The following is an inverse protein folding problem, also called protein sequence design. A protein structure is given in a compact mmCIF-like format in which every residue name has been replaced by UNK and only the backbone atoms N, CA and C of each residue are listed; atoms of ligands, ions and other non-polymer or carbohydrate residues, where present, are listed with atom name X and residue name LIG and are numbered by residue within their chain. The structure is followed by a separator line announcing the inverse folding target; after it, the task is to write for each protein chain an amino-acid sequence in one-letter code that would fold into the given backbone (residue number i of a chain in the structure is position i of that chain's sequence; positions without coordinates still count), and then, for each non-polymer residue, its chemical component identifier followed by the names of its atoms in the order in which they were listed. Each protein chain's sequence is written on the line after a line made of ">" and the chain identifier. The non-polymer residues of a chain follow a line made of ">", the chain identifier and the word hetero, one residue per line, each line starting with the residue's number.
data_IF_487704027120
#
_entry.id   IF_487704027120
#
_cell.length_a   1.000
_cell.length_b   1.000
_cell.length_c   1.000
_cell.angle_alpha   90.00
_cell.angle_beta   90.00
_cell.angle_gamma   90.00
#
_symmetry.space_group_name_H-M   'P 1'
#
loop_
_entity.id
_entity.type
_entity.pdbx_description
1 polymer ?
#
# COMPACT_ATOMS: atom_id res chain seq x y z
N UNK A 1 -26.20 -0.07 17.37
CA UNK A 1 -25.25 1.44 16.78
C UNK A 1 -23.89 0.15 15.78
N UNK A 2 -24.31 0.96 14.48
CA UNK A 2 -23.11 0.75 13.79
C UNK A 2 -21.74 1.45 14.38
N UNK A 3 -20.85 0.88 14.67
CA UNK A 3 -19.39 1.14 15.47
C UNK A 3 -18.99 1.73 13.80
N UNK A 4 -18.50 3.38 13.21
CA UNK A 4 -18.25 3.76 12.15
C UNK A 4 -16.72 3.12 12.36
N UNK A 5 -16.14 3.08 11.69
CA UNK A 5 -14.65 2.82 11.80
C UNK A 5 -13.89 4.16 11.36
N UNK A 6 -12.89 4.21 12.13
CA UNK A 6 -11.78 6.18 12.29
C UNK A 6 -11.06 5.17 11.76
N UNK A 7 -10.92 6.38 10.20
CA UNK A 7 -9.56 6.12 9.19
C UNK A 7 -9.29 7.60 9.30
N UNK A 8 -7.68 7.69 9.03
CA UNK A 8 -6.82 8.34 9.19
C UNK A 8 -6.18 8.42 7.60
N UNK A 9 -6.60 9.33 6.92
CA UNK A 9 -5.47 9.69 5.88
C UNK A 9 -4.40 10.08 5.68
N UNK A 10 -3.16 9.86 4.89
CA UNK A 10 -1.85 10.19 5.11
C UNK A 10 -1.63 10.14 3.65
N UNK A 11 -1.58 11.13 2.89
CA UNK A 11 -1.01 11.97 1.51
C UNK A 11 0.53 11.68 1.61
N UNK A 12 1.12 10.44 1.07
CA UNK A 12 2.24 10.23 1.09
C UNK A 12 3.37 11.43 0.50
N UNK A 13 3.06 12.00 -0.59
CA UNK A 13 3.54 13.10 -1.68
C UNK A 13 3.59 14.15 -0.68
N UNK A 14 2.67 14.61 0.56
CA UNK A 14 2.55 15.53 1.31
C UNK A 14 3.73 15.41 2.49
N UNK A 15 3.58 14.57 3.22
CA UNK A 15 3.88 13.70 4.44
C UNK A 15 5.38 14.66 4.40
N UNK A 16 6.36 15.06 5.18
CA UNK A 16 7.77 15.41 5.45
C UNK A 16 8.06 14.37 5.93
N UNK A 17 8.17 13.26 5.58
CA UNK A 17 9.18 11.88 5.57
C UNK A 17 10.78 12.04 5.40
N UNK A 18 11.91 11.88 5.90
CA UNK A 18 13.18 11.79 5.47
C UNK A 18 13.86 10.92 5.44
N UNK A 19 14.19 10.10 4.44
CA UNK A 19 14.65 8.78 4.14
C UNK A 19 15.26 7.93 4.74
N UNK A 20 14.96 6.78 5.11
CA UNK A 20 15.87 5.91 5.81
C UNK A 20 17.48 6.50 5.60
N UNK A 21 18.37 6.35 6.39
CA UNK A 21 20.10 6.26 6.33
C UNK A 21 20.66 5.29 6.41
N UNK A 22 20.30 4.64 6.81
CA UNK A 22 20.64 2.56 6.63
C UNK A 22 21.58 3.03 8.13
N UNK A 23 21.58 4.24 8.87
CA UNK A 23 22.53 4.47 10.25
C UNK A 23 22.02 2.87 11.53
N UNK A 24 21.47 2.39 11.45
CA UNK A 24 21.00 0.85 11.82
C UNK A 24 20.91 1.53 13.54
N UNK A 25 20.93 2.70 13.80
CA UNK A 25 20.67 2.99 15.31
C UNK A 25 19.33 2.86 15.82
N UNK A 26 18.41 2.47 15.22
CA UNK A 26 17.15 1.99 15.53
C UNK A 26 17.03 0.42 16.45
N UNK A 27 18.16 -0.55 16.04
CA UNK A 27 18.48 -1.76 16.41
C UNK A 27 18.79 -1.62 18.14
N UNK A 28 19.37 -0.33 18.62
CA UNK A 28 19.30 0.13 19.69
C UNK A 28 18.62 0.51 20.63
N UNK A 29 17.87 1.86 19.88
CA UNK A 29 17.31 2.58 20.68
C UNK A 29 15.81 2.32 20.33
N UNK A 30 15.72 1.01 19.56
CA UNK A 30 13.68 0.32 19.41
C UNK A 30 13.09 1.81 18.51
N UNK A 31 13.53 2.54 18.15
CA UNK A 31 12.98 3.53 17.13
C UNK A 31 13.70 4.46 16.44
N UNK A 32 13.18 4.88 15.65
CA UNK A 32 14.22 5.88 14.27
C UNK A 32 14.97 7.01 14.71
N UNK A 33 16.19 7.13 14.46
CA UNK A 33 17.05 7.88 15.25
C UNK A 33 17.12 9.55 14.20
N UNK A 34 16.38 9.52 13.58
CA UNK A 34 15.84 10.81 12.71
C UNK A 34 14.83 11.51 13.08
N UNK A 35 14.86 12.75 13.32
CA UNK A 35 13.46 13.63 13.98
C UNK A 35 13.59 14.77 13.24
N UNK A 36 12.74 15.67 13.68
CA UNK A 36 12.07 16.68 12.97
C UNK A 36 11.60 16.77 11.81
N UNK A 37 11.16 15.23 11.31
CA UNK A 37 10.09 14.90 10.39
C UNK A 37 8.68 14.69 10.80
N UNK A 38 8.04 13.95 10.16
CA UNK A 38 6.37 13.51 10.65
C UNK A 38 6.71 12.26 10.68
N UNK A 39 7.38 11.41 10.97
CA UNK A 39 7.67 10.15 11.36
C UNK A 39 7.35 9.45 12.02
N UNK A 40 7.87 10.86 13.65
CA UNK A 40 7.00 9.66 14.68
C UNK A 40 5.81 9.85 15.00
N UNK A 41 4.80 10.95 14.58
CA UNK A 41 3.48 10.97 14.08
C UNK A 41 2.55 9.83 13.20
N UNK A 42 3.33 9.51 12.82
CA UNK A 42 3.12 8.51 11.48
C UNK A 42 3.17 7.39 12.05
N UNK A 43 4.43 6.83 12.24
CA UNK A 43 4.75 5.82 13.84
C UNK A 43 3.51 5.66 13.96
N UNK A 44 3.00 6.45 15.33
CA UNK A 44 2.28 6.24 16.26
C UNK A 44 0.92 5.66 15.32
N UNK A 45 0.34 6.71 14.39
CA UNK A 45 -0.75 6.02 13.25
C UNK A 45 -0.67 4.34 13.47
N UNK A 46 0.23 4.22 12.54
CA UNK A 46 0.49 3.11 12.00
C UNK A 46 0.90 1.80 13.30
N UNK A 47 1.18 1.96 14.54
CA UNK A 47 0.83 1.12 15.63
C UNK A 47 -0.31 1.38 16.25
N UNK A 48 -1.15 2.05 16.23
CA UNK A 48 -2.28 2.10 16.87
C UNK A 48 -3.31 1.76 15.48
N UNK A 49 -2.51 1.17 14.54
CA UNK A 49 -4.36 1.06 13.22
C UNK A 49 -4.40 -0.36 13.21
N UNK A 50 -5.01 -1.07 13.46
CA UNK A 50 -5.69 -2.32 12.99
C UNK A 50 -5.45 -2.59 11.39
N UNK A 51 -5.59 -1.53 10.36
CA UNK A 51 -5.41 -1.91 8.81
C UNK A 51 -4.42 -0.61 8.77
N UNK A 52 -3.65 -1.10 7.64
CA UNK A 52 -2.98 -1.03 6.98
C UNK A 52 -3.13 -0.39 5.29
N UNK A 53 -3.50 0.37 4.72
CA UNK A 53 -3.95 0.61 3.97
C UNK A 53 -3.11 1.29 2.89
N UNK A 54 -2.31 1.22 1.60
CA UNK A 54 -1.44 1.22 1.19
C UNK A 54 -1.90 1.53 -0.45
N UNK A 55 -1.97 2.97 -0.86
CA UNK A 55 -2.38 3.28 -2.14
C UNK A 55 -1.26 3.18 -3.34
N UNK A 56 -1.01 3.10 -4.19
CA UNK A 56 0.14 3.36 -4.82
C UNK A 56 0.05 2.91 -6.53
N UNK A 57 0.20 4.19 -7.49
CA UNK A 57 0.48 4.21 -8.57
C UNK A 57 2.25 3.03 -8.69
N UNK A 58 1.95 2.32 -9.62
CA UNK A 58 3.19 1.26 -9.87
C UNK A 58 3.91 2.37 -11.25
N UNK A 59 5.05 2.50 -10.80
CA UNK A 59 6.00 3.73 -11.70
C UNK A 59 7.24 2.55 -11.56
N UNK A 60 7.69 1.89 -13.19
CA UNK A 60 8.64 1.17 -13.22
C UNK A 60 8.85 0.01 -12.37
N UNK A 61 7.72 -0.43 -12.36
CA UNK A 61 7.64 -1.93 -11.59
C UNK A 61 7.19 -2.07 -10.25
N UNK A 62 7.44 -0.47 -9.89
CA UNK A 62 7.72 -0.21 -8.09
C UNK A 62 6.78 0.52 -7.67
N UNK A 63 6.66 1.21 -6.60
CA UNK A 63 5.91 1.95 -5.50
C UNK A 63 6.48 3.43 -6.09
N UNK A 64 5.83 4.20 -5.70
CA UNK A 64 6.08 6.12 -6.25
C UNK A 64 7.10 5.86 -4.75
N UNK A 65 8.56 6.76 -5.26
CA UNK A 65 9.36 7.56 -4.23
C UNK A 65 8.78 7.95 -2.81
N UNK A 66 7.49 8.76 -2.92
CA UNK A 66 7.36 9.16 -1.86
C UNK A 66 6.54 8.38 -0.52
N UNK A 67 5.90 6.73 -0.94
CA UNK A 67 5.22 5.75 -0.27
C UNK A 67 6.87 4.88 0.16
N UNK A 68 7.98 4.65 -0.77
CA UNK A 68 8.97 4.18 -0.88
C UNK A 68 10.04 4.39 0.25
N UNK A 69 9.80 6.03 0.89
CA UNK A 69 10.58 6.44 2.00
C UNK A 69 9.78 6.70 3.13
N UNK A 70 8.88 6.46 3.02
CA UNK A 70 8.16 5.84 4.60
C UNK A 70 8.21 4.66 4.79
N UNK A 71 8.43 3.36 3.86
CA UNK A 71 8.57 2.11 3.91
C UNK A 71 10.23 1.75 4.13
N UNK A 72 10.77 2.68 3.69
CA UNK A 72 12.08 2.25 3.99
C UNK A 72 12.30 2.24 5.47
N UNK A 73 11.55 3.44 6.41
CA UNK A 73 11.80 3.93 7.91
C UNK A 73 10.92 2.83 8.91
N UNK A 74 10.20 1.92 8.44
CA UNK A 74 9.32 0.49 9.18
C UNK A 74 10.81 -0.32 9.54
N UNK A 75 12.04 -0.36 8.81
CA UNK A 75 13.11 -0.64 9.18
C UNK A 75 13.41 -0.41 10.95
N UNK A 76 12.54 1.11 11.60
CA UNK A 76 12.55 1.39 12.91
C UNK A 76 11.74 0.30 13.97
N UNK A 77 10.87 -0.22 13.43
CA UNK A 77 9.65 -1.29 13.71
C UNK A 77 10.34 -3.07 13.81
N UNK A 78 11.59 -3.49 13.78
CA UNK A 78 12.66 -4.36 13.88
C UNK A 78 13.80 -4.50 14.22
N UNK A 79 14.10 -5.26 14.45
CA UNK A 79 15.66 -5.30 15.30
C UNK A 79 16.08 -6.60 13.56
N UNK A 80 17.30 -5.82 13.06
CA UNK A 80 18.10 -6.59 11.85
C UNK A 80 19.38 -7.08 12.20
N UNK A 81 19.63 -8.50 12.51
CA UNK A 81 20.96 -8.99 12.50
C UNK A 81 21.46 -9.55 11.12
N UNK A 82 22.82 -9.16 11.00
CA UNK A 82 23.44 -10.27 10.13
C UNK A 82 23.78 -11.51 10.94
N UNK A 83 23.85 -12.74 9.82
CA UNK A 83 24.16 -13.91 10.40
C UNK A 83 24.90 -14.78 9.51
N UNK A 84 25.76 -16.10 9.89
CA UNK A 84 26.36 -16.64 9.04
C UNK A 84 25.63 -17.16 7.47
N UNK A 85 24.48 -16.95 7.84
CA UNK A 85 22.91 -17.75 7.31
C UNK A 85 22.21 -16.64 6.27
N UNK A 86 22.48 -15.54 6.79
CA UNK A 86 21.71 -14.39 6.17
C UNK A 86 21.38 -12.67 6.87
N UNK A 87 20.38 -12.34 6.59
CA UNK A 87 19.53 -11.59 7.50
C UNK A 87 18.61 -11.39 8.36
N UNK A 88 18.20 -11.70 9.44
CA UNK A 88 17.61 -12.28 9.99
C UNK A 88 16.75 -10.31 10.56
N UNK A 89 15.30 -11.08 10.43
CA UNK A 89 14.36 -9.24 10.74
C UNK A 89 13.48 -9.97 11.84
N UNK A 90 13.53 -9.52 13.03
CA UNK A 90 12.65 -9.33 14.46
C UNK A 90 11.93 -8.31 14.66
N UNK A 91 10.35 -8.27 14.71
CA UNK A 91 10.00 -7.10 14.83
C UNK A 91 10.23 -7.05 16.50
N UNK A 92 10.43 -5.79 17.58
CA UNK A 92 10.05 -5.23 18.36
C UNK A 92 8.76 -5.66 19.11
N UNK A 93 7.83 -5.84 18.41
CA UNK A 93 6.53 -6.31 18.68
C UNK A 93 5.95 -6.90 17.65
N UNK A 94 5.22 -8.17 17.46
CA UNK A 94 4.83 -9.36 16.55
C UNK A 94 3.48 -8.36 16.35
N UNK A 95 3.27 -7.65 15.03
CA UNK A 95 1.70 -7.17 14.60
C UNK A 95 0.71 -8.45 14.26
N UNK A 96 -0.59 -8.02 14.61
CA UNK A 96 -1.24 -8.81 14.14
C UNK A 96 -2.38 -8.11 13.27
N UNK A 97 -2.21 -7.44 12.26
CA UNK A 97 -2.83 -6.35 11.17
C UNK A 97 -2.89 -6.77 10.14
N UNK A 98 -3.96 -6.14 9.22
CA UNK A 98 -4.56 -6.20 7.99
C UNK A 98 -4.07 -5.46 7.22
N UNK A 99 -2.80 -5.97 6.06
CA UNK A 99 -2.06 -4.92 5.28
C UNK A 99 -3.43 -5.01 3.60
N UNK A 100 -3.52 -3.83 3.11
CA UNK A 100 -4.22 -3.55 2.28
C UNK A 100 -3.77 -2.85 0.44
N UNK A 101 -3.01 -3.64 -0.07
CA UNK A 101 -2.60 -3.22 -1.21
C UNK A 101 -3.11 -2.25 -2.15
N UNK A 102 -3.26 -1.37 -2.50
CA UNK A 102 -4.47 -1.11 -3.88
C UNK A 102 -3.32 -0.47 -4.46
N UNK A 103 -3.19 -1.13 -5.75
CA UNK A 103 -2.06 -0.40 -6.71
C UNK A 103 -2.66 -0.45 -8.07
N UNK A 104 -2.40 1.24 -8.61
CA UNK A 104 -2.87 1.07 -9.95
C UNK A 104 -1.55 0.89 -11.40
N UNK A 105 -1.50 0.59 -12.30
CA UNK A 105 -1.03 0.60 -13.36
C UNK A 105 -1.86 0.99 -14.68
N UNK A 106 -0.29 1.58 -16.01
CA UNK A 106 -1.00 1.76 -16.89
C UNK A 106 -1.06 0.58 -17.68
N UNK A 107 -0.31 -0.57 -17.31
CA UNK A 107 0.35 -1.69 -18.17
C UNK A 107 -1.13 -2.48 -17.76
N UNK A 108 -1.62 -3.62 -18.97
CA UNK A 108 -2.71 -4.33 -18.88
C UNK A 108 -2.56 -6.02 -18.04
N UNK A 109 -1.07 -6.01 -18.37
CA UNK A 109 -0.38 -7.00 -17.20
C UNK A 109 -0.38 -7.06 -15.67
N UNK A 110 -1.05 -7.72 -14.92
CA UNK A 110 -1.11 -7.49 -13.65
C UNK A 110 0.45 -7.89 -12.57
N UNK A 111 0.75 -8.71 -13.65
CA UNK A 111 2.27 -9.53 -13.24
C UNK A 111 3.28 -7.90 -12.86
N UNK A 112 3.49 -7.15 -13.87
CA UNK A 112 3.68 -5.74 -13.50
C UNK A 112 3.88 -5.53 -11.83
N UNK A 113 3.23 -5.48 -11.37
CA UNK A 113 3.01 -5.02 -9.80
C UNK A 113 3.59 -6.39 -8.92
N UNK A 114 4.00 -7.47 -9.32
CA UNK A 114 4.65 -8.36 -8.63
C UNK A 114 6.19 -8.05 -7.63
N UNK A 115 6.54 -7.04 -8.08
CA UNK A 115 7.92 -6.86 -7.32
C UNK A 115 7.73 -6.11 -6.32
N UNK A 116 6.23 -5.45 -6.52
CA UNK A 116 5.52 -4.48 -4.80
C UNK A 116 4.78 -5.38 -4.29
N UNK A 117 4.03 -6.16 -4.59
CA UNK A 117 3.63 -7.31 -3.99
C UNK A 117 4.54 -8.33 -3.57
N UNK A 118 5.55 -8.71 -3.98
CA UNK A 118 6.51 -9.61 -3.04
C UNK A 118 7.55 -8.62 -2.15
N UNK A 119 7.58 -7.16 -2.37
CA UNK A 119 7.86 -6.92 -1.02
C UNK A 119 6.93 -6.27 0.04
N UNK A 120 5.64 -6.23 -0.51
CA UNK A 120 4.76 -6.62 1.04
C UNK A 120 4.93 -8.10 1.52
N UNK A 121 4.62 -8.49 0.80
CA UNK A 121 4.80 -9.98 1.41
C UNK A 121 5.69 -10.46 2.63
N UNK A 122 7.01 -9.94 2.15
CA UNK A 122 8.49 -9.77 3.07
C UNK A 122 7.50 -8.97 3.85
N UNK A 123 7.12 -7.79 4.14
CA UNK A 123 7.01 -6.95 5.19
C UNK A 123 6.05 -7.43 5.96
N UNK A 124 4.99 -8.00 5.97
CA UNK A 124 3.86 -8.32 6.37
C UNK A 124 4.29 -9.64 7.27
N UNK A 125 5.16 -10.43 6.39
CA UNK A 125 5.58 -11.82 7.50
C UNK A 125 6.90 -11.56 8.56
N UNK A 126 7.56 -10.47 7.67
CA UNK A 126 8.79 -9.84 9.13
C UNK A 126 8.45 -9.22 10.12
N UNK A 127 7.01 -8.12 10.04
CA UNK A 127 6.44 -7.63 11.29
C UNK A 127 5.61 -8.65 11.95
N UNK A 128 5.21 -10.24 11.80
CA UNK A 128 4.95 -10.95 12.38
C UNK A 128 4.11 -12.17 11.78
N UNK A 129 3.87 -13.49 12.39
CA UNK A 129 2.94 -14.04 11.28
C UNK A 129 1.37 -14.21 11.36
N UNK A 130 1.12 -12.90 12.25
CA UNK A 130 -0.65 -13.06 13.04
C UNK A 130 -0.86 -11.53 11.80
N UNK A 131 -0.03 -11.06 10.57
CA UNK A 131 -0.35 -10.55 9.98
C UNK A 131 -1.13 -11.07 8.47
N UNK A 132 -1.64 -10.30 8.19
CA UNK A 132 -2.42 -10.28 6.55
C UNK A 132 -2.15 -9.11 5.34
N UNK A 133 -2.24 -10.01 3.90
CA UNK A 133 -1.93 -9.27 3.10
C UNK A 133 -2.86 -9.27 2.05
N UNK A 134 -3.72 -8.45 1.60
CA UNK A 134 -4.50 -8.20 0.78
C UNK A 134 -4.29 -7.43 -0.45
N UNK A 135 -4.78 -7.60 -1.67
CA UNK A 135 -3.69 -7.07 -2.86
C UNK A 135 -4.69 -7.27 -3.64
N UNK A 136 -5.19 -5.79 -4.99
CA UNK A 136 -6.03 -5.34 -5.40
C UNK A 136 -5.27 -4.79 -6.45
N UNK A 137 -5.06 -5.17 -8.02
CA UNK A 137 -3.81 -4.54 -8.80
C UNK A 137 -5.17 -3.99 -9.71
N UNK A 138 -5.41 -2.66 -9.92
CA UNK A 138 -6.23 -2.10 -11.02
C UNK A 138 -5.33 -2.02 -11.94
N UNK A 139 -5.25 -2.24 -13.20
CA UNK A 139 -4.79 -2.57 -14.76
C UNK A 139 -5.05 -1.32 -15.53
N UNK A 140 -4.82 -1.14 -16.73
CA UNK A 140 -5.35 -0.29 -17.57
C UNK A 140 -5.39 1.61 -17.13
N UNK A 141 -4.78 1.84 -15.71
CA UNK A 141 -5.41 2.99 -15.31
C UNK A 141 -4.41 4.09 -15.52
N UNK A 142 -4.26 4.88 -16.41
CA UNK A 142 -3.13 5.91 -16.94
C UNK A 142 -3.73 7.16 -16.89
N UNK A 143 -4.67 7.53 -15.79
CA UNK A 143 -5.10 8.62 -15.49
C UNK A 143 -5.75 8.89 -14.71
N UNK A 144 -6.03 10.32 -13.53
CA UNK A 144 -6.59 10.24 -12.45
C UNK A 144 -7.55 10.01 -12.57
N UNK A 145 -8.14 9.36 -11.80
CA UNK A 145 -10.28 8.92 -11.82
C UNK A 145 -10.63 8.36 -12.98
N UNK A 146 -9.38 7.64 -13.77
CA UNK A 146 -10.13 6.59 -14.25
C UNK A 146 -10.96 5.57 -14.21
N UNK A 147 -10.06 5.55 -12.84
CA UNK A 147 -11.38 3.84 -12.20
C UNK A 147 -13.18 4.25 -12.40
N UNK A 148 -13.30 5.72 -11.83
CA UNK A 148 -14.51 6.13 -11.36
C UNK A 148 -15.23 6.80 -12.69
N UNK A 149 -14.51 6.65 -14.25
CA UNK A 149 -15.41 7.67 -15.03
C UNK A 149 -16.23 6.34 -15.44
N UNK A 150 -17.28 7.01 -15.94
CA UNK A 150 -18.81 6.47 -16.57
C UNK A 150 -18.11 5.88 -18.06
N UNK A 151 -18.89 5.53 -18.73
CA UNK A 151 -18.69 4.53 -19.52
C UNK A 151 -18.19 5.36 -21.11
N UNK A 152 -19.16 6.34 -21.30
CA UNK A 152 -18.57 7.70 -22.35
C UNK A 152 -17.63 8.22 -21.96
N UNK A 153 -17.10 8.60 -20.50
CA UNK A 153 -15.89 9.28 -20.50
C UNK A 153 -15.01 8.73 -20.85
N UNK A 154 -14.62 6.85 -20.47
CA UNK A 154 -13.78 6.13 -21.21
C UNK A 154 -13.46 5.99 -22.61
N UNK A 155 -15.10 6.02 -22.94
CA UNK A 155 -14.86 5.97 -24.22
C UNK A 155 -14.22 7.55 -25.37
N UNK A 156 -14.65 8.69 -24.91
CA UNK A 156 -13.67 9.73 -25.25
C UNK A 156 -12.53 9.85 -24.92
N UNK A 157 -11.91 9.12 -23.78
CA UNK A 157 -10.66 9.05 -23.68
C UNK A 157 -9.89 8.09 -23.98
N UNK A 158 -10.36 7.70 -24.41
CA UNK A 158 -9.89 6.20 -25.82
C UNK A 158 -10.01 6.41 -26.55
N UNK A 159 -10.51 7.01 -27.40
CA UNK A 159 -10.69 7.63 -28.66
C UNK A 159 -9.65 9.00 -28.56
N UNK A 160 -8.99 9.65 -27.78
CA UNK A 160 -8.19 10.57 -27.28
C UNK A 160 -6.63 9.64 -27.22
N UNK A 161 -6.44 8.34 -26.47
CA UNK A 161 -5.69 8.11 -26.61
C UNK A 161 -5.18 6.49 -27.87
N UNK A 162 -5.86 6.81 -28.92
CA UNK A 162 -6.02 5.95 -30.07
C UNK A 162 -6.25 4.61 -30.01
N UNK A 163 -6.78 4.02 -28.83
CA UNK A 163 -7.02 2.88 -28.63
C UNK A 163 -8.33 2.55 -29.52
N UNK A 164 -8.69 1.16 -29.28
CA UNK A 164 -9.48 0.80 -29.60
C UNK A 164 -10.93 0.27 -29.14
N UNK A 165 -11.78 0.84 -29.32
CA UNK A 165 -12.95 1.46 -29.23
C UNK A 165 -13.45 0.13 -28.27
N UNK A 166 -13.73 -0.98 -28.17
CA UNK A 166 -14.40 -2.22 -27.02
C UNK A 166 -13.42 -2.33 -26.01
N UNK A 167 -12.44 -1.50 -26.12
CA UNK A 167 -11.46 -1.92 -24.91
C UNK A 167 -12.08 -0.55 -23.50
N UNK A 168 -13.07 0.04 -23.83
CA UNK A 168 -13.71 1.07 -23.21
C UNK A 168 -14.93 0.27 -22.31
N UNK A 169 -15.59 -0.65 -23.29
CA UNK A 169 -16.98 -1.13 -22.75
C UNK A 169 -16.02 -2.10 -21.55
N UNK A 170 -14.59 -3.39 -21.67
CA UNK A 170 -14.69 -4.05 -21.43
C UNK A 170 -13.61 -3.16 -19.54
N UNK A 171 -13.39 -2.27 -20.06
CA UNK A 171 -12.54 -1.68 -19.02
C UNK A 171 -13.88 -1.09 -17.83
N UNK A 172 -14.28 -0.57 -18.59
CA UNK A 172 -15.51 0.20 -17.54
C UNK A 172 -16.00 -1.12 -16.56
N UNK A 173 -16.89 -2.31 -17.42
CA UNK A 173 -16.93 -3.73 -16.26
C UNK A 173 -15.84 -3.97 -15.29
N UNK A 174 -14.68 -3.83 -15.50
CA UNK A 174 -13.75 -4.62 -15.17
C UNK A 174 -13.39 -3.35 -14.06
N UNK A 175 -13.44 -2.04 -14.20
CA UNK A 175 -13.38 -0.78 -12.85
C UNK A 175 -14.82 -0.75 -12.06
N UNK A 176 -15.89 -1.36 -12.69
CA UNK A 176 -16.53 -1.65 -11.68
C UNK A 176 -16.53 -2.50 -10.58
N UNK A 177 -16.02 -3.86 -10.92
CA UNK A 177 -15.85 -5.17 -10.28
C UNK A 177 -14.73 -4.50 -9.40
N UNK A 178 -13.74 -3.91 -9.66
CA UNK A 178 -12.22 -3.00 -8.70
C UNK A 178 -13.22 -2.33 -7.77
N UNK A 179 -13.86 -1.40 -8.20
CA UNK A 179 -14.59 -1.14 -6.94
C UNK A 179 -15.50 -1.79 -5.90
N UNK A 180 -16.10 -2.39 -6.59
CA UNK A 180 -16.94 -3.53 -5.70
C UNK A 180 -16.42 -4.15 -4.93
N UNK A 181 -15.07 -4.82 -5.47
CA UNK A 181 -14.01 -5.74 -4.41
C UNK A 181 -13.30 -5.06 -3.34
N UNK A 182 -12.65 -3.60 -3.50
CA UNK A 182 -12.26 -3.04 -2.64
C UNK A 182 -13.61 -2.16 -1.64
N UNK A 183 -14.73 -2.47 -1.97
CA UNK A 183 -15.93 -1.75 -0.52
C UNK A 183 -16.03 -3.37 -0.25
N UNK A 184 -16.06 -4.56 -0.71
CA UNK A 184 -16.46 -5.65 -0.09
C UNK A 184 -15.63 -5.91 0.86
N UNK A 185 -14.10 -5.58 0.71
CA UNK A 185 -12.87 -6.50 1.31
C UNK A 185 -12.89 -5.29 2.64
N UNK A 186 -13.39 -3.65 2.51
CA UNK A 186 -13.41 -2.63 3.54
C UNK A 186 -14.59 -3.04 4.58
N UNK A 187 -15.97 -3.31 4.01
CA UNK A 187 -16.57 -4.17 4.79
C UNK A 187 -16.50 -5.40 5.57
N UNK A 188 -15.84 -6.07 4.74
CA UNK A 188 -15.49 -7.18 5.69
C UNK A 188 -14.52 -7.14 6.70
N UNK A 189 -13.34 -6.03 6.63
CA UNK A 189 -12.41 -5.93 7.61
C UNK A 189 -13.01 -5.04 8.80
N UNK A 190 -13.80 -4.29 8.50
CA UNK A 190 -14.73 -3.30 9.72
C UNK A 190 -15.51 -4.44 9.96
N UNK A 191 -16.24 -5.23 9.67
CA UNK A 191 -17.32 -6.40 10.36
C UNK A 191 -15.98 -7.57 11.26
N UNK A 192 -14.71 -7.67 11.15
CA UNK A 192 -13.84 -8.47 11.63
C UNK A 192 -12.98 -7.85 12.92
N UNK A 193 -12.90 -6.16 13.00
CA UNK A 193 -12.41 -5.59 14.10
C UNK A 193 -13.65 -5.11 14.64
N UNK A 194 -14.69 -5.10 14.70
CA UNK A 194 -15.56 -3.88 15.18
C UNK A 194 -16.92 -5.64 16.13
N UNK A 195 -16.35 -6.72 16.08
CA UNK A 195 -16.38 -7.51 16.87
C UNK A 195 -16.08 -7.63 18.75
#
# INVERSE_FOLDING_TARGET
>A
MEQQAHCDEVFAGRATVTHCRGCLKCNLIQRCAIKGDDWDTLRLKILNSDVLAFASPIYFHHLTSPLKKILDRFRSFMHVQITGEGLNHTPWQEWKKHFVLLLSQGSPDAADAKPVIDLFTFLTHALGPGNSLHTIVGTRLAVSKQVAMSQDDLRSLYLKLELPAPLAEIDYERNRTLLQSCFNLGRGLAEKNGA
#
